data_IF_270430641647
#
_entry.id   IF_270430641647
#
_cell.length_a   1.000
_cell.length_b   1.000
_cell.length_c   1.000
_cell.angle_alpha   90.00
_cell.angle_beta   90.00
_cell.angle_gamma   90.00
#
_symmetry.space_group_name_H-M   'P 1'
#
loop_
_entity.id
_entity.type
_entity.pdbx_description
1 polymer ?
#
# COMPACT_ATOMS: atom_id res chain seq x y z
N UNK A 1 20.73 -42.78 71.57
CA UNK A 1 19.84 -42.71 70.12
C UNK A 1 18.34 -41.68 70.10
N UNK A 2 19.05 -40.30 69.72
CA UNK A 2 17.55 -39.75 69.44
C UNK A 2 17.98 -39.30 67.74
N UNK A 3 17.26 -39.44 66.92
CA UNK A 3 16.94 -39.19 65.80
C UNK A 3 16.71 -38.21 65.25
N UNK A 4 17.52 -36.96 64.76
CA UNK A 4 16.90 -35.29 64.77
C UNK A 4 16.11 -35.96 63.37
N UNK A 5 14.83 -35.39 62.64
CA UNK A 5 14.10 -35.50 61.63
C UNK A 5 14.39 -34.23 61.41
N UNK A 6 14.29 -33.93 59.93
CA UNK A 6 15.32 -33.07 59.06
C UNK A 6 13.52 -32.66 58.40
N UNK A 7 13.10 -31.93 58.99
CA UNK A 7 11.25 -31.44 58.06
C UNK A 7 12.06 -30.27 56.75
N UNK A 8 12.19 -30.42 55.63
CA UNK A 8 12.13 -30.32 54.45
C UNK A 8 11.34 -29.05 54.27
N UNK A 9 11.18 -28.07 54.53
CA UNK A 9 9.59 -27.30 54.03
C UNK A 9 10.06 -26.79 52.48
N UNK A 10 8.92 -27.41 52.03
CA UNK A 10 8.74 -27.44 50.76
C UNK A 10 8.19 -26.67 50.81
N UNK A 11 8.83 -25.01 50.16
CA UNK A 11 7.87 -23.57 49.87
C UNK A 11 7.39 -23.92 48.14
N UNK A 12 5.95 -23.55 47.75
CA UNK A 12 5.84 -23.60 46.38
C UNK A 12 6.28 -22.23 46.29
N UNK A 13 7.04 -22.61 44.94
CA UNK A 13 7.62 -21.15 44.27
C UNK A 13 6.38 -21.09 43.60
N UNK A 14 5.05 -19.78 43.79
CA UNK A 14 4.88 -19.17 43.47
C UNK A 14 5.75 -18.59 42.37
N UNK A 15 5.58 -18.47 40.91
CA UNK A 15 5.95 -18.40 40.04
C UNK A 15 4.71 -16.89 39.55
N UNK A 16 5.33 -15.83 41.16
CA UNK A 16 4.51 -14.25 40.57
C UNK A 16 4.82 -14.16 38.96
N UNK A 17 4.36 -14.33 38.08
CA UNK A 17 4.54 -13.70 37.09
C UNK A 17 3.92 -12.40 37.35
N UNK A 18 5.34 -11.25 37.33
CA UNK A 18 5.00 -9.94 36.71
C UNK A 18 4.44 -9.65 35.96
N UNK A 19 2.82 -9.34 36.49
CA UNK A 19 1.97 -8.62 35.27
C UNK A 19 2.51 -7.32 34.83
N UNK A 20 3.54 -7.45 34.20
CA UNK A 20 4.49 -5.89 33.62
C UNK A 20 2.65 -4.78 33.15
N UNK A 21 2.26 -3.96 33.78
CA UNK A 21 0.91 -3.21 33.97
C UNK A 21 1.64 -2.08 32.64
N UNK A 22 1.37 -2.80 31.08
CA UNK A 22 1.64 -2.25 29.48
C UNK A 22 0.71 -1.32 29.52
N UNK A 23 0.86 0.01 29.11
CA UNK A 23 -0.53 0.62 28.59
C UNK A 23 -0.97 0.23 27.14
N UNK A 24 -1.96 0.17 27.22
CA UNK A 24 -2.55 -0.28 26.15
C UNK A 24 -2.50 0.52 24.66
N UNK A 25 -1.86 1.55 24.58
CA UNK A 25 -2.33 2.56 23.95
C UNK A 25 -0.35 2.19 23.74
N UNK A 26 0.47 1.51 23.92
CA UNK A 26 1.79 1.36 22.85
C UNK A 26 1.28 -0.06 22.34
N UNK A 27 0.48 -0.45 22.30
CA UNK A 27 0.01 -1.53 21.77
C UNK A 27 -0.12 -1.79 19.84
N UNK A 28 0.50 -1.94 18.89
CA UNK A 28 0.25 -2.22 17.56
C UNK A 28 -0.23 -3.13 16.94
N UNK A 29 -1.47 -3.55 15.99
CA UNK A 29 -1.79 -4.83 15.40
C UNK A 29 -0.83 -5.12 14.53
N UNK A 30 0.12 -6.45 14.72
CA UNK A 30 0.85 -7.07 13.79
C UNK A 30 0.05 -7.80 12.73
N UNK A 31 -0.98 -8.42 12.85
CA UNK A 31 -1.28 -9.37 11.93
C UNK A 31 -1.77 -10.58 12.53
N UNK A 32 -2.05 -11.56 12.48
CA UNK A 32 -2.81 -12.65 13.04
C UNK A 32 -1.92 -13.90 12.35
N UNK A 33 -2.06 -15.07 13.91
CA UNK A 33 -1.40 -16.17 13.59
C UNK A 33 -2.33 -17.30 14.27
N UNK A 34 -2.66 -18.66 14.36
CA UNK A 34 -3.46 -19.27 14.27
C UNK A 34 -4.49 -18.80 14.56
N UNK A 35 -5.61 -17.74 13.89
CA UNK A 35 -6.94 -17.46 14.51
C UNK A 35 -7.12 -16.68 15.97
N UNK A 36 -5.79 -15.96 16.10
CA UNK A 36 -4.99 -14.91 17.22
C UNK A 36 -4.65 -14.20 16.45
N UNK A 37 -4.94 -12.90 17.08
CA UNK A 37 -4.78 -11.70 16.63
C UNK A 37 -3.39 -11.07 17.40
N UNK A 38 -2.07 -10.51 16.90
CA UNK A 38 -0.93 -10.64 17.22
C UNK A 38 -0.43 -9.07 17.08
N UNK A 39 -0.02 -8.46 18.05
CA UNK A 39 0.05 -7.10 18.68
C UNK A 39 1.87 -7.13 18.89
N UNK A 40 2.44 -5.70 18.63
CA UNK A 40 4.06 -5.51 18.64
C UNK A 40 3.87 -4.82 20.01
N UNK A 41 4.29 -4.69 20.92
CA UNK A 41 4.52 -3.06 21.86
C UNK A 41 5.44 -2.17 21.66
N UNK A 42 5.67 -0.80 21.93
CA UNK A 42 6.55 -0.02 21.01
C UNK A 42 7.42 0.24 21.86
N UNK A 43 7.30 0.08 23.76
CA UNK A 43 8.24 -0.35 24.27
C UNK A 43 8.81 -2.32 24.95
N UNK A 44 8.38 -2.88 24.11
CA UNK A 44 8.75 -3.91 23.91
C UNK A 44 8.86 -4.76 22.85
N UNK A 45 9.94 -4.16 22.09
CA UNK A 45 10.48 -4.73 20.87
C UNK A 45 10.61 -6.04 20.75
N UNK A 46 10.91 -6.82 21.62
CA UNK A 46 11.51 -8.07 21.67
C UNK A 46 10.53 -9.38 21.92
N UNK A 47 9.35 -9.15 22.36
CA UNK A 47 8.16 -9.88 22.06
C UNK A 47 7.24 -9.59 21.15
N UNK A 48 6.65 -10.51 20.42
CA UNK A 48 4.69 -10.23 19.87
C UNK A 48 4.16 -10.70 21.66
N UNK A 49 3.01 -10.42 21.07
CA UNK A 49 1.99 -10.50 21.96
C UNK A 49 0.42 -11.36 21.10
N UNK A 50 -0.18 -11.62 22.28
CA UNK A 50 -1.74 -12.19 21.83
C UNK A 50 -2.51 -11.79 22.79
N UNK A 51 -3.65 -11.00 21.47
CA UNK A 51 -4.75 -10.12 22.76
C UNK A 51 -5.52 -11.54 23.15
N UNK A 52 -5.98 -11.48 24.69
CA UNK A 52 -6.86 -11.91 25.10
C UNK A 52 -8.22 -11.42 25.13
N UNK A 53 -9.60 -11.75 24.50
CA UNK A 53 -10.41 -10.95 24.58
C UNK A 53 -11.60 -11.48 25.28
N UNK A 54 -12.77 -10.55 26.15
CA UNK A 54 -13.87 -10.78 26.55
C UNK A 54 -14.86 -11.40 25.65
N UNK A 55 -16.17 -11.67 26.17
CA UNK A 55 -17.11 -12.18 25.04
C UNK A 55 -17.97 -11.12 24.69
N UNK A 56 -17.48 -9.72 25.35
CA UNK A 56 -17.79 -8.47 24.43
C UNK A 56 -16.71 -7.77 23.91
N UNK A 57 -16.05 -8.30 22.74
CA UNK A 57 -15.01 -8.59 21.89
C UNK A 57 -13.77 -7.16 22.88
N UNK A 58 -14.01 -7.29 24.10
CA UNK A 58 -12.74 -5.89 24.46
C UNK A 58 -11.42 -6.62 24.78
N UNK A 59 -10.20 -6.49 24.61
CA UNK A 59 -8.84 -6.68 25.19
C UNK A 59 -8.93 -6.47 26.26
N UNK A 60 -8.96 -7.63 27.17
CA UNK A 60 -8.18 -7.09 28.50
C UNK A 60 -6.76 -7.74 28.52
N UNK A 61 -6.15 -8.12 28.08
CA UNK A 61 -4.98 -9.18 28.48
C UNK A 61 -4.28 -8.94 26.79
N UNK A 62 -2.82 -8.45 26.88
CA UNK A 62 -1.26 -9.20 26.32
C UNK A 62 -1.43 -10.18 26.83
N UNK A 63 -0.61 -11.51 26.27
CA UNK A 63 0.14 -12.41 26.37
C UNK A 63 1.50 -12.41 25.80
N UNK A 64 2.40 -12.67 25.77
CA UNK A 64 3.86 -13.03 25.06
C UNK A 64 3.04 -14.35 24.33
N UNK A 65 3.63 -13.87 23.46
CA UNK A 65 3.45 -15.27 21.54
C UNK A 65 4.74 -15.69 21.71
N UNK A 66 5.16 -16.99 21.82
CA UNK A 66 5.73 -17.81 22.35
C UNK A 66 7.01 -17.45 20.75
N UNK A 67 6.54 -16.62 19.42
CA UNK A 67 6.96 -16.18 18.48
C UNK A 67 8.22 -14.83 19.06
N UNK A 68 9.63 -15.53 19.05
CA UNK A 68 10.65 -14.18 18.99
C UNK A 68 10.80 -13.78 18.31
N UNK A 69 10.96 -12.07 18.67
CA UNK A 69 10.88 -11.01 17.93
C UNK A 69 12.68 -10.84 17.43
N UNK A 70 12.98 -11.21 16.39
CA UNK A 70 14.68 -10.80 15.93
C UNK A 70 14.91 -9.17 15.45
N UNK A 71 13.88 -8.44 14.82
CA UNK A 71 14.30 -7.76 14.34
C UNK A 71 12.62 -6.70 14.26
N UNK A 72 11.94 -5.63 13.69
CA UNK A 72 10.51 -4.75 13.72
C UNK A 72 10.02 -5.76 12.61
N UNK A 73 8.83 -6.21 13.27
CA UNK A 73 7.96 -6.98 11.99
C UNK A 73 6.85 -6.34 11.67
N UNK A 74 6.49 -5.95 10.57
CA UNK A 74 5.70 -5.62 9.61
C UNK A 74 4.47 -6.10 9.66
N UNK A 75 4.58 -7.15 9.32
CA UNK A 75 3.15 -8.48 8.98
C UNK A 75 3.72 -9.84 9.36
N UNK A 76 2.43 -10.33 9.55
CA UNK A 76 2.15 -11.81 9.90
C UNK A 76 0.66 -12.37 9.68
N UNK A 77 0.48 -13.23 9.13
CA UNK A 77 -0.05 -14.16 8.88
C UNK A 77 -0.07 -15.64 9.04
N UNK A 78 -0.62 -16.75 8.81
CA UNK A 78 -0.62 -18.11 9.58
C UNK A 78 0.76 -18.24 8.84
N UNK A 79 0.54 -18.92 7.19
CA UNK A 79 1.96 -18.67 6.75
C UNK A 79 2.79 -17.58 6.05
N UNK A 80 2.55 -16.50 6.37
CA UNK A 80 3.76 -15.57 5.94
C UNK A 80 4.08 -14.81 6.77
N UNK A 81 5.44 -14.02 7.09
CA UNK A 81 5.74 -12.68 7.98
C UNK A 81 6.85 -12.05 7.03
N UNK A 82 6.42 -11.08 7.38
CA UNK A 82 7.56 -10.06 6.95
C UNK A 82 8.16 -9.34 8.11
N UNK A 83 9.63 -9.24 8.30
CA UNK A 83 10.38 -8.44 8.85
C UNK A 83 10.86 -7.74 7.93
N UNK A 84 11.19 -6.21 8.53
CA UNK A 84 12.06 -5.49 7.84
C UNK A 84 12.73 -4.62 8.82
N UNK A 85 14.47 -4.73 9.05
CA UNK A 85 15.35 -3.93 9.78
C UNK A 85 15.22 -2.68 9.30
N UNK A 86 14.95 -0.93 10.21
CA UNK A 86 15.06 -0.38 10.03
C UNK A 86 16.69 0.37 9.87
N UNK A 87 17.40 -0.39 10.43
CA UNK A 87 18.90 -0.20 11.10
C UNK A 87 19.94 -1.14 9.61
N UNK A 88 19.39 -2.38 9.01
CA UNK A 88 20.40 -2.17 7.89
C UNK A 88 19.38 -2.42 6.41
N UNK A 89 18.22 -1.90 6.73
CA UNK A 89 17.46 -1.69 4.98
C UNK A 89 16.95 -2.84 4.74
N UNK A 90 16.90 -4.06 5.23
CA UNK A 90 16.95 -5.21 4.57
C UNK A 90 15.17 -5.71 5.29
N UNK A 91 14.46 -6.02 4.07
CA UNK A 91 13.26 -7.48 4.07
C UNK A 91 13.48 -8.33 3.96
N UNK A 92 13.10 -9.17 4.93
CA UNK A 92 12.66 -10.59 4.70
C UNK A 92 11.68 -11.03 4.74
N UNK A 93 10.64 -11.96 3.92
CA UNK A 93 9.81 -12.71 4.07
C UNK A 93 9.84 -14.06 4.31
N UNK A 94 9.18 -14.75 5.18
CA UNK A 94 9.16 -16.08 5.47
C UNK A 94 8.01 -16.72 5.42
N UNK A 95 7.90 -17.95 4.17
CA UNK A 95 7.00 -18.59 4.04
C UNK A 95 7.39 -19.96 4.35
N UNK A 96 5.55 -20.36 4.75
CA UNK A 96 5.87 -21.56 5.29
C UNK A 96 7.79 -22.04 5.69
N UNK A 97 8.23 -21.27 6.77
CA UNK A 97 8.92 -21.83 7.32
C UNK A 97 10.13 -21.35 6.27
N UNK A 98 10.40 -21.07 5.02
CA UNK A 98 11.93 -20.64 4.23
C UNK A 98 11.92 -18.99 4.09
N UNK A 99 12.57 -18.81 5.22
CA UNK A 99 13.09 -17.57 5.25
C UNK A 99 14.30 -16.95 4.08
N UNK A 100 13.79 -15.94 3.45
CA UNK A 100 14.96 -15.01 2.58
C UNK A 100 14.84 -13.61 2.42
N UNK A 101 15.80 -13.02 1.70
CA UNK A 101 15.96 -11.85 1.68
C UNK A 101 15.14 -11.32 0.35
N UNK A 102 14.62 -10.45 0.61
CA UNK A 102 13.26 -10.05 -0.97
C UNK A 102 13.77 -8.63 -0.88
N UNK A 103 14.01 -7.63 -0.32
CA UNK A 103 14.80 -6.44 -0.42
C UNK A 103 15.94 -5.85 0.44
N UNK A 104 16.75 -4.66 -0.05
CA UNK A 104 17.66 -4.10 0.46
C UNK A 104 17.82 -3.03 0.85
N UNK A 105 18.33 -2.38 0.97
CA UNK A 105 18.39 -0.70 1.17
C UNK A 105 17.52 0.41 0.60
N UNK A 106 15.82 -0.05 1.14
CA UNK A 106 14.32 0.39 1.22
C UNK A 106 14.15 0.45 2.35
N UNK A 107 13.74 1.80 2.42
CA UNK A 107 12.49 1.42 3.87
C UNK A 107 11.67 1.75 3.18
N UNK A 108 10.14 0.33 4.10
CA UNK A 108 8.82 0.16 3.89
C UNK A 108 8.41 0.70 4.57
N UNK A 109 7.13 1.40 3.96
CA UNK A 109 5.83 2.29 4.83
C UNK A 109 5.54 0.87 5.77
N UNK A 110 4.29 1.64 6.76
CA UNK A 110 3.51 0.80 8.06
C UNK A 110 2.47 -0.37 7.58
N UNK A 111 2.32 -0.58 6.05
CA UNK A 111 0.85 -0.55 5.80
C UNK A 111 1.47 -1.90 4.75
N UNK A 112 0.82 -2.74 4.85
CA UNK A 112 0.89 -3.79 3.82
C UNK A 112 -0.41 -4.63 3.38
N UNK A 113 -0.49 -4.71 2.25
CA UNK A 113 -1.84 -5.44 1.91
C UNK A 113 -1.28 -6.68 1.53
N UNK A 114 -2.52 -7.27 1.72
CA UNK A 114 -1.72 -9.52 1.68
C UNK A 114 -3.72 -9.93 1.08
N UNK A 115 -3.49 -10.72 0.02
CA UNK A 115 -4.67 -11.24 -0.46
C UNK A 115 -4.31 -12.59 -0.64
N UNK A 116 -4.28 -13.49 0.19
CA UNK A 116 -4.25 -15.06 -0.01
C UNK A 116 -4.59 -15.59 -1.43
N UNK A 117 -5.73 -15.49 -1.30
CA UNK A 117 -6.61 -16.20 -2.96
C UNK A 117 -5.53 -15.84 -3.99
N UNK A 118 -5.45 -14.19 -3.74
CA UNK A 118 -4.17 -13.26 -5.22
C UNK A 118 -2.72 -14.41 -5.27
N UNK A 119 -2.00 -14.66 -3.72
CA UNK A 119 -0.70 -14.77 -4.03
C UNK A 119 -0.08 -13.70 -3.77
N UNK A 120 -0.53 -12.38 -3.97
CA UNK A 120 -0.02 -11.17 -3.76
C UNK A 120 0.14 -10.29 -2.10
N UNK A 121 1.32 -9.58 -2.20
CA UNK A 121 1.56 -8.76 -1.35
C UNK A 121 2.26 -7.41 -2.09
N UNK A 122 1.64 -6.14 -1.15
CA UNK A 122 1.89 -4.78 -1.49
C UNK A 122 1.65 -4.25 -0.88
N UNK A 123 3.08 -3.33 -0.48
CA UNK A 123 3.70 -2.66 -0.22
C UNK A 123 4.47 -1.19 -0.20
N UNK A 124 4.33 -0.31 0.52
CA UNK A 124 5.03 1.06 -0.32
C UNK A 124 6.45 0.76 0.48
N UNK A 125 7.68 1.42 -0.90
CA UNK A 125 8.57 1.51 -0.56
C UNK A 125 9.03 2.67 -0.79
N UNK A 126 9.79 3.57 -0.06
CA UNK A 126 10.70 4.91 -0.57
C UNK A 126 11.51 4.92 -1.09
N UNK A 127 11.75 5.42 -2.38
CA UNK A 127 12.36 5.78 -3.68
C UNK A 127 12.17 7.25 -3.68
N UNK A 128 13.63 7.79 -3.64
CA UNK A 128 14.01 9.07 -3.35
C UNK A 128 13.02 9.88 -2.27
N UNK A 129 12.32 11.22 -2.30
CA UNK A 129 11.39 12.13 -2.04
C UNK A 129 9.60 10.94 -2.18
N UNK A 130 9.42 9.61 -2.70
CA UNK A 130 8.04 9.24 -3.46
C UNK A 130 8.12 7.90 -2.63
N UNK A 131 6.98 8.14 -2.43
CA UNK A 131 6.63 6.19 -1.96
C UNK A 131 5.89 5.82 -2.82
N UNK A 132 6.71 4.66 -3.74
CA UNK A 132 6.54 3.70 -4.65
C UNK A 132 5.50 2.29 -4.25
N UNK A 133 4.50 1.84 -5.14
CA UNK A 133 4.72 0.48 -4.60
C UNK A 133 4.43 -0.47 -4.86
N UNK A 134 5.08 -1.18 -4.50
CA UNK A 134 6.05 -2.60 -4.43
C UNK A 134 4.94 -3.54 -4.61
N UNK A 135 4.82 -5.16 -5.65
CA UNK A 135 4.46 -5.98 -5.29
C UNK A 135 5.28 -6.77 -5.06
N UNK A 136 4.83 -8.02 -4.44
CA UNK A 136 5.43 -9.25 -4.20
C UNK A 136 5.37 -10.40 -4.49
N UNK A 137 4.88 -10.88 -5.69
CA UNK A 137 4.20 -12.14 -5.93
C UNK A 137 4.83 -13.70 -5.24
N UNK A 138 3.76 -14.29 -4.25
CA UNK A 138 4.41 -15.08 -3.50
C UNK A 138 4.06 -16.47 -4.78
N UNK A 139 3.57 -16.75 -5.47
CA UNK A 139 3.73 -17.78 -6.53
C UNK A 139 4.89 -17.71 -7.13
N UNK A 140 5.24 -16.82 -8.09
CA UNK A 140 6.29 -16.60 -8.65
C UNK A 140 7.73 -16.10 -7.73
N UNK A 141 7.32 -16.03 -6.54
CA UNK A 141 9.12 -15.65 -5.68
C UNK A 141 9.26 -13.95 -6.33
N UNK A 142 8.86 -13.30 -6.69
CA UNK A 142 8.84 -12.38 -7.59
C UNK A 142 8.81 -10.83 -6.87
N UNK A 143 9.38 -10.12 -6.90
CA UNK A 143 9.63 -8.37 -6.42
C UNK A 143 9.52 -7.29 -7.48
N UNK A 144 8.62 -6.65 -7.69
CA UNK A 144 8.69 -5.86 -8.47
C UNK A 144 8.34 -4.55 -7.89
N UNK A 145 8.56 -3.24 -8.51
CA UNK A 145 8.46 -1.95 -8.30
C UNK A 145 7.31 -1.53 -8.81
N UNK A 146 5.67 -0.53 -8.93
CA UNK A 146 4.97 -0.37 -9.74
C UNK A 146 5.50 1.18 -9.78
N UNK A 147 5.10 1.75 -11.23
CA UNK A 147 5.09 2.79 -12.04
C UNK A 147 3.45 3.47 -10.95
N UNK A 148 3.42 3.40 -10.05
CA UNK A 148 2.32 3.87 -8.80
C UNK A 148 2.99 4.21 -7.64
N UNK A 149 2.71 5.63 -7.76
CA UNK A 149 3.31 6.53 -6.03
C UNK A 149 2.20 6.13 -5.12
N UNK A 150 2.24 5.53 -4.49
CA UNK A 150 0.90 5.26 -3.16
C UNK A 150 1.44 4.85 -1.71
N UNK A 151 0.92 4.84 -1.14
CA UNK A 151 0.75 4.29 0.58
C UNK A 151 -0.52 3.54 0.67
N UNK A 152 -0.41 3.10 1.93
CA UNK A 152 -1.53 2.55 2.60
C UNK A 152 -2.31 1.44 1.17
N UNK A 153 -1.59 0.42 0.68
CA UNK A 153 -2.04 -0.53 -0.07
C UNK A 153 -2.79 -1.89 0.53
N UNK A 154 -4.66 -1.44 0.23
CA UNK A 154 -5.21 -2.87 0.64
C UNK A 154 -5.80 -3.69 -0.70
N UNK A 155 -5.62 -4.53 -0.63
CA UNK A 155 -6.23 -5.78 -1.71
C UNK A 155 -7.59 -6.23 -1.70
N UNK A 156 -8.20 -5.87 -2.41
CA UNK A 156 -10.03 -6.40 -2.49
C UNK A 156 -10.48 -7.03 -4.04
N UNK A 157 -11.24 -7.88 -4.37
CA UNK A 157 -12.23 -8.16 -5.55
C UNK A 157 -11.02 -7.83 -6.77
N UNK A 158 -9.91 -8.61 -6.71
CA UNK A 158 -8.74 -7.83 -7.97
C UNK A 158 -8.08 -6.62 -8.20
N UNK A 159 -8.51 -5.45 -7.30
CA UNK A 159 -7.74 -4.59 -7.20
C UNK A 159 -6.96 -4.42 -5.76
N UNK A 160 -5.87 -3.26 -6.01
CA UNK A 160 -4.94 -2.85 -5.28
C UNK A 160 -5.99 -1.47 -4.68
N UNK A 161 -6.22 -1.48 -3.59
CA UNK A 161 -6.73 0.38 -3.55
C UNK A 161 -5.68 0.68 -2.64
N UNK A 162 -5.17 2.38 -2.67
CA UNK A 162 -3.99 3.09 -2.30
C UNK A 162 -4.59 4.57 -1.74
N UNK A 163 -3.59 5.28 -1.17
CA UNK A 163 -3.52 6.93 -1.26
C UNK A 163 -2.44 7.00 -1.71
N UNK A 164 -2.58 8.29 -2.26
CA UNK A 164 -1.06 9.53 -2.35
C UNK A 164 -1.74 10.70 -1.67
N UNK A 165 -0.39 11.23 -1.69
CA UNK A 165 -0.78 12.59 -0.76
C UNK A 165 -1.47 13.50 -2.20
N UNK A 166 -2.85 14.38 -1.86
CA UNK A 166 -3.30 15.11 -2.62
C UNK A 166 -2.28 16.48 -2.58
N UNK A 167 -2.33 16.66 -3.81
CA UNK A 167 -1.17 18.11 -3.75
C UNK A 167 -2.55 19.52 -4.69
N UNK A 168 -3.19 19.78 -3.67
CA UNK A 168 -3.37 20.93 -4.43
C UNK A 168 -4.00 22.20 -2.92
N UNK A 169 -2.99 23.65 -3.70
CA UNK A 169 -2.65 24.79 -2.66
C UNK A 169 -3.94 25.41 -2.19
N UNK A 170 -4.84 24.52 -2.00
CA UNK A 170 -6.25 25.38 -0.92
C UNK A 170 -6.31 24.49 0.02
N UNK A 171 -5.45 23.17 0.59
CA UNK A 171 -5.75 22.90 1.29
C UNK A 171 -4.28 22.99 1.78
N UNK A 172 -3.98 23.40 3.49
CA UNK A 172 -2.80 23.05 4.45
C UNK A 172 -2.47 22.26 5.63
N UNK A 173 -3.37 21.24 5.27
CA UNK A 173 -3.55 19.74 5.75
C UNK A 173 -2.77 18.88 5.15
N UNK A 174 -2.29 17.90 5.08
CA UNK A 174 -2.42 16.82 4.63
C UNK A 174 -2.77 15.75 3.92
N UNK A 175 -3.70 16.20 2.93
CA UNK A 175 -5.03 14.83 2.65
C UNK A 175 -4.71 14.22 1.65
N UNK A 176 -5.50 12.83 1.84
CA UNK A 176 -5.48 11.38 0.81
C UNK A 176 -6.12 11.78 -0.90
N UNK A 177 -5.67 11.39 -1.87
CA UNK A 177 -6.42 10.71 -3.02
C UNK A 177 -6.35 9.31 -2.64
N UNK A 178 -7.57 8.79 -2.92
CA UNK A 178 -7.81 7.35 -3.21
C UNK A 178 -7.81 7.02 -3.94
N UNK A 179 -7.24 6.01 -4.90
CA UNK A 179 -6.92 5.22 -5.89
C UNK A 179 -7.07 3.74 -5.86
N UNK A 180 -7.65 3.33 -6.91
CA UNK A 180 -7.61 1.52 -7.47
C UNK A 180 -6.64 1.66 -8.62
N UNK A 181 -5.87 0.10 -8.33
CA UNK A 181 -5.76 -0.23 -9.56
C UNK A 181 -6.08 -1.55 -9.86
N UNK A 182 -6.41 -2.03 -11.01
CA UNK A 182 -6.53 -3.49 -10.95
C UNK A 182 -5.33 -4.35 -11.31
N UNK A 183 -5.41 -5.55 -11.11
CA UNK A 183 -4.02 -6.48 -10.66
C UNK A 183 -4.07 -6.28 -11.69
N UNK A 184 -2.46 -6.20 -12.37
CA UNK A 184 -1.95 -6.90 -13.73
C UNK A 184 -2.26 -5.33 -14.84
N UNK A 185 -3.19 -4.89 -14.03
CA UNK A 185 -3.07 -3.40 -15.35
C UNK A 185 -2.46 -2.16 -14.73
N UNK A 186 -1.04 -1.98 -14.48
CA UNK A 186 -0.40 -1.38 -13.69
C UNK A 186 -0.37 0.19 -13.95
N UNK A 187 -0.41 0.21 -14.94
CA UNK A 187 -0.79 1.39 -15.37
C UNK A 187 -1.67 2.20 -16.11
N UNK A 188 -2.44 1.95 -15.47
CA UNK A 188 -4.33 2.12 -15.34
C UNK A 188 -4.72 2.18 -13.99
N UNK A 189 -4.16 3.16 -12.89
CA UNK A 189 -5.07 3.52 -12.01
C UNK A 189 -6.06 4.72 -12.01
N UNK A 190 -7.18 4.58 -11.50
CA UNK A 190 -8.42 4.65 -11.04
C UNK A 190 -8.57 6.11 -9.91
N UNK A 191 -8.92 7.26 -10.23
CA UNK A 191 -9.21 7.57 -9.37
C UNK A 191 -10.73 7.87 -8.48
N UNK A 192 -10.26 7.29 -7.23
CA UNK A 192 -12.05 7.07 -6.48
C UNK A 192 -12.48 8.10 -5.83
N UNK A 193 -11.76 8.64 -4.84
CA UNK A 193 -12.19 9.64 -3.46
C UNK A 193 -10.86 10.70 -4.23
N UNK A 194 -11.32 12.14 -4.09
CA UNK A 194 -10.29 13.08 -3.75
C UNK A 194 -10.20 13.51 -2.55
N UNK A 195 -9.61 14.19 -1.72
CA UNK A 195 -9.63 14.90 -0.25
C UNK A 195 -9.72 13.99 0.55
N UNK A 196 -9.37 12.71 0.94
CA UNK A 196 -10.31 11.93 2.11
C UNK A 196 -9.25 12.31 3.05
N UNK A 197 -9.60 12.66 4.45
CA UNK A 197 -8.60 12.45 5.46
C UNK A 197 -7.84 10.98 5.27
N UNK A 198 -6.92 10.98 5.87
CA UNK A 198 -6.01 9.47 6.24
C UNK A 198 -6.66 8.64 6.58
N UNK A 199 -7.46 8.90 7.63
CA UNK A 199 -8.74 7.45 7.90
C UNK A 199 -9.63 7.30 7.08
N UNK A 200 -9.13 6.38 6.37
CA UNK A 200 -10.18 5.43 5.00
C UNK A 200 -9.71 3.92 5.63
N UNK A 201 -10.76 3.21 4.91
CA UNK A 201 -10.49 1.58 4.81
C UNK A 201 -11.50 1.32 3.80
N UNK A 202 -10.80 -0.25 3.09
CA UNK A 202 -11.76 -0.56 2.00
C UNK A 202 -12.46 -1.83 2.81
N UNK A 203 -13.87 -1.74 2.28
CA UNK A 203 -14.69 -3.00 3.35
C UNK A 203 -14.27 -4.46 2.78
N UNK A 204 -14.11 -5.26 3.91
CA UNK A 204 -14.29 -6.71 3.55
C UNK A 204 -15.04 -7.14 2.61
N UNK A 205 -14.93 -7.60 1.63
CA UNK A 205 -16.22 -8.39 0.57
C UNK A 205 -16.62 -7.65 -0.52
N UNK A 206 -16.49 -6.32 -0.38
CA UNK A 206 -17.20 -5.40 -1.09
C UNK A 206 -16.24 -4.42 -1.64
N UNK A 207 -16.76 -3.09 -2.41
CA UNK A 207 -15.96 -2.37 -3.14
C UNK A 207 -16.78 -0.48 -2.55
N UNK A 208 -17.22 -1.23 -1.20
CA UNK A 208 -17.50 -0.01 -0.67
C UNK A 208 -16.04 0.64 0.31
N UNK A 209 -15.89 2.02 0.51
CA UNK A 209 -15.12 2.61 1.14
C UNK A 209 -15.30 3.41 1.93
N UNK A 210 -15.20 3.26 3.29
CA UNK A 210 -15.32 3.97 4.46
C UNK A 210 -14.27 5.20 4.36
N UNK A 211 -14.94 6.75 4.20
CA UNK A 211 -13.57 7.67 4.56
C UNK A 211 -14.32 9.15 5.19
N UNK A 212 -13.60 9.91 5.80
CA UNK A 212 -13.72 10.97 6.36
C UNK A 212 -13.61 12.00 4.76
N UNK A 213 -14.41 12.86 4.22
CA UNK A 213 -14.21 13.98 3.43
C UNK A 213 -14.30 15.08 4.63
N UNK A 214 -13.28 16.25 4.30
CA UNK A 214 -12.63 17.49 4.61
C UNK A 214 -13.83 18.38 4.57
N UNK A 215 -14.30 18.53 3.28
CA UNK A 215 -15.19 19.66 2.93
C UNK A 215 -16.46 19.44 3.22
N UNK A 216 -16.60 18.45 3.75
CA UNK A 216 -18.57 18.54 3.89
C UNK A 216 -18.36 18.16 5.59
N UNK A 217 -17.94 19.52 6.49
CA UNK A 217 -17.74 19.10 7.58
C UNK A 217 -17.21 18.32 8.20
N UNK A 218 -16.59 17.19 7.75
CA UNK A 218 -16.16 16.18 8.16
C UNK A 218 -17.72 15.22 8.62
N UNK A 219 -17.90 14.89 7.44
CA UNK A 219 -19.50 14.24 6.94
C UNK A 219 -18.40 12.79 6.40
N UNK A 220 -19.02 11.51 7.36
CA UNK A 220 -17.79 10.37 6.73
C UNK A 220 -18.80 10.00 5.71
N UNK A 221 -18.48 9.27 4.98
CA UNK A 221 -19.26 8.64 3.88
C UNK A 221 -18.27 7.32 3.49
N UNK A 222 -19.77 6.17 3.34
CA UNK A 222 -19.16 4.92 2.66
C UNK A 222 -20.08 4.90 1.40
N UNK A 223 -18.81 4.88 0.38
CA UNK A 223 -18.37 5.18 -1.00
C UNK A 223 -18.30 3.99 -1.94
N UNK A 224 -19.25 4.03 -2.48
CA UNK A 224 -19.34 2.49 -3.28
C UNK A 224 -18.81 2.87 -5.00
N UNK A 225 -16.97 2.22 -5.17
CA UNK A 225 -16.18 2.46 -5.92
C UNK A 225 -16.81 2.16 -7.84
N UNK A 226 -17.73 0.93 -7.46
CA UNK A 226 -18.29 0.90 -9.13
C UNK A 226 -19.28 1.70 -9.70
N UNK A 227 -20.34 2.10 -8.54
CA UNK A 227 -21.44 3.10 -9.24
C UNK A 227 -20.98 4.34 -8.62
N UNK A 228 -19.82 4.90 -8.23
CA UNK A 228 -19.53 6.28 -8.11
C UNK A 228 -20.22 6.92 -7.27
N UNK A 229 -21.12 6.03 -6.29
CA UNK A 229 -21.96 6.70 -5.75
C UNK A 229 -21.57 6.38 -3.80
N UNK A 230 -22.49 7.58 -2.90
CA UNK A 230 -21.97 7.68 -1.84
C UNK A 230 -23.40 7.85 -0.64
N UNK A 231 -23.07 7.38 0.34
CA UNK A 231 -23.89 7.69 1.67
C UNK A 231 -23.06 8.47 2.81
N UNK A 232 -23.60 9.59 3.14
CA UNK A 232 -23.21 10.21 4.57
C UNK A 232 -23.31 9.21 5.46
N UNK A 233 -22.66 8.91 6.72
CA UNK A 233 -22.87 8.10 7.90
C UNK A 233 -22.57 8.63 9.35
N UNK A 234 -23.00 8.11 10.17
CA UNK A 234 -23.14 8.43 11.41
C UNK A 234 -21.71 7.22 12.06
N UNK A 235 -21.66 6.30 11.54
CA UNK A 235 -20.54 5.57 11.32
C UNK A 235 -19.16 5.91 11.43
N UNK A 236 -18.66 5.21 12.91
CA UNK A 236 -17.10 5.30 13.19
C UNK A 236 -16.81 3.89 12.18
N UNK A 237 -16.31 4.32 11.34
CA UNK A 237 -15.15 3.02 10.86
C UNK A 237 -13.74 3.32 11.49
N UNK A 238 -12.33 2.46 11.48
CA UNK A 238 -11.87 2.16 11.91
C UNK A 238 -10.58 2.36 10.52
N UNK A 239 -9.21 2.75 10.49
CA UNK A 239 -8.69 2.18 8.91
C UNK A 239 -8.08 0.67 9.71
N UNK A 240 -7.97 0.21 10.59
CA UNK A 240 -7.67 -1.02 10.96
C UNK A 240 -9.06 -2.36 10.79
N UNK A 241 -8.51 -2.91 9.97
CA UNK A 241 -9.66 -4.13 10.17
C UNK A 241 -9.03 -5.15 10.35
N UNK A 242 -9.55 -6.00 10.76
CA UNK A 242 -9.12 -7.18 11.28
C UNK A 242 -9.81 -8.42 11.05
N UNK A 243 -9.29 -9.49 11.02
CA UNK A 243 -10.18 -10.51 10.81
C UNK A 243 -9.87 -11.90 12.31
N UNK A 244 -10.81 -11.98 12.55
CA UNK A 244 -10.67 -12.54 13.62
C UNK A 244 -12.02 -14.04 13.66
N UNK A 245 -11.59 -15.25 14.13
CA UNK A 245 -12.47 -16.52 13.73
C UNK A 245 -12.97 -16.27 12.82
N UNK A 246 -12.68 -15.70 11.47
CA UNK A 246 -13.37 -16.21 10.38
C UNK A 246 -13.94 -14.90 9.83
N UNK A 247 -14.49 -13.74 10.61
CA UNK A 247 -15.20 -12.59 10.62
C UNK A 247 -14.22 -11.26 10.67
N UNK A 248 -14.64 -10.20 10.01
CA UNK A 248 -14.02 -9.26 10.47
C UNK A 248 -14.60 -7.91 10.87
N UNK A 249 -13.66 -7.41 11.71
CA UNK A 249 -14.04 -6.39 12.55
C UNK A 249 -13.22 -5.43 12.38
N UNK A 250 -14.12 -3.98 12.68
CA UNK A 250 -13.07 -2.16 12.94
C UNK A 250 -12.02 -2.75 14.42
N UNK A 251 -10.85 -2.66 14.50
CA UNK A 251 -10.33 -1.99 16.03
C UNK A 251 -10.35 -0.89 15.92
N UNK A 252 -11.25 -0.60 17.23
CA UNK A 252 -11.13 0.37 17.77
C UNK A 252 -10.19 0.47 18.96
N UNK A 253 -9.78 1.81 19.00
CA UNK A 253 -8.35 2.48 19.59
C UNK A 253 -8.48 3.84 20.25
N UNK A 254 -9.00 4.14 21.30
CA UNK A 254 -9.17 5.41 22.02
C UNK A 254 -8.64 5.40 22.98
N UNK A 255 -7.55 6.97 23.29
CA UNK A 255 -6.90 7.07 23.83
C UNK A 255 -7.09 6.73 25.21
N UNK A 256 -6.11 5.91 26.50
CA UNK A 256 -6.82 5.65 27.80
C UNK A 256 -7.76 4.70 28.19
N UNK A 257 -8.84 4.15 26.66
CA UNK A 257 -9.12 3.51 26.99
C UNK A 257 -9.13 1.86 26.42
N UNK A 258 -9.58 0.24 26.69
CA UNK A 258 -9.36 -0.86 26.08
C UNK A 258 -9.44 -0.58 25.04
N UNK A 259 -8.52 -0.99 23.81
CA UNK A 259 -8.75 -1.80 22.62
C UNK A 259 -9.96 -2.72 22.33
N UNK A 260 -10.82 -2.67 21.69
CA UNK A 260 -12.24 -3.44 21.26
C UNK A 260 -12.04 -3.71 19.65
N UNK A 261 -12.61 -4.85 19.73
CA UNK A 261 -13.38 -5.20 18.15
C UNK A 261 -15.23 -4.74 18.07
N UNK A 262 -15.17 -3.60 16.96
CA UNK A 262 -16.06 -3.83 16.08
C UNK A 262 -16.72 -3.88 15.18
N UNK A 263 -17.69 -5.06 15.06
CA UNK A 263 -19.04 -5.54 14.15
C UNK A 263 -18.55 -4.93 12.75
N UNK A 264 -18.00 -5.47 11.67
CA UNK A 264 -18.69 -3.96 10.59
C UNK A 264 -20.30 -4.32 10.03
N UNK A 265 -20.45 -2.97 9.57
CA UNK A 265 -22.06 -3.21 9.31
C UNK A 265 -22.02 -2.00 8.60
N UNK A 266 -22.88 -2.33 7.12
CA UNK A 266 -23.02 -1.24 6.37
C UNK A 266 -24.00 -1.13 5.90
N UNK A 267 -25.01 -0.11 5.35
CA UNK A 267 -26.22 -0.33 4.81
C UNK A 267 -25.60 -0.54 3.28
N UNK A 268 -26.48 -1.22 2.36
CA UNK A 268 -26.50 -1.36 1.04
C UNK A 268 -26.48 -0.20 -0.33
N UNK A 269 -27.16 1.08 0.56
CA UNK A 269 -28.28 1.92 -0.25
C UNK A 269 -27.15 3.06 -0.18
N UNK A 270 -26.64 3.21 -1.62
CA UNK A 270 -25.83 4.30 -1.85
C UNK A 270 -26.90 5.50 -2.93
N UNK A 271 -27.50 6.42 -2.23
CA UNK A 271 -28.25 6.94 -3.14
C UNK A 271 -27.80 8.39 -3.77
N UNK A 272 -26.61 8.86 -3.68
CA UNK A 272 -25.79 10.02 -3.77
C UNK A 272 -24.38 10.07 -5.04
N UNK A 273 -24.92 10.15 -6.08
CA UNK A 273 -23.99 10.46 -7.01
C UNK A 273 -22.63 11.23 -6.93
N UNK A 274 -21.30 10.65 -6.57
CA UNK A 274 -20.15 11.81 -6.17
C UNK A 274 -20.21 12.74 -7.44
N UNK A 275 -20.70 13.63 -7.40
CA UNK A 275 -20.50 14.89 -8.48
C UNK A 275 -19.53 15.58 -8.04
N UNK A 276 -19.26 15.42 -6.75
CA UNK A 276 -18.12 16.65 -6.21
C UNK A 276 -16.97 17.29 -7.09
N UNK A 277 -16.76 18.51 -6.67
CA UNK A 277 -15.58 18.66 -7.77
C UNK A 277 -14.54 19.30 -6.26
N UNK A 278 -13.78 18.68 -5.28
CA UNK A 278 -12.87 18.70 -4.16
C UNK A 278 -11.59 19.63 -4.79
N UNK A 279 -11.29 19.83 -5.51
CA UNK A 279 -10.10 20.61 -5.82
C UNK A 279 -10.23 21.61 -7.43
N UNK A 280 -10.34 23.05 -7.69
CA UNK A 280 -10.59 23.12 -9.05
C UNK A 280 -9.25 22.32 -10.12
N UNK A 281 -9.66 22.03 -10.89
CA UNK A 281 -8.66 21.89 -12.17
C UNK A 281 -7.65 22.50 -12.13
N UNK A 282 -7.11 23.75 -12.08
CA UNK A 282 -6.27 24.69 -12.63
C UNK A 282 -4.88 24.65 -11.15
N UNK A 283 -5.87 24.20 -9.85
CA UNK A 283 -5.00 24.05 -8.79
C UNK A 283 -4.62 22.79 -8.43
N UNK A 284 -5.04 21.80 -8.85
CA UNK A 284 -4.93 20.50 -8.72
C UNK A 284 -4.16 19.46 -9.52
N UNK A 285 -3.21 18.70 -8.87
CA UNK A 285 -2.17 18.14 -9.34
C UNK A 285 -2.43 16.21 -8.93
N UNK A 286 -2.55 15.76 -10.26
CA UNK A 286 -2.67 14.45 -10.58
C UNK A 286 -1.68 13.71 -10.00
N UNK A 287 -1.09 12.42 -9.24
CA UNK A 287 -0.30 11.81 -9.17
C UNK A 287 -0.24 10.61 -10.07
N UNK A 288 -1.19 9.86 -10.09
CA UNK A 288 -1.21 8.78 -10.87
C UNK A 288 -2.57 8.88 -12.23
N UNK A 289 -1.96 9.44 -13.07
CA UNK A 289 -2.46 9.71 -14.25
C UNK A 289 -2.41 8.09 -15.02
N UNK A 290 -3.55 7.56 -15.71
CA UNK A 290 -3.52 6.56 -16.34
C UNK A 290 -3.20 6.54 -17.70
N UNK A 291 -2.64 5.78 -18.31
CA UNK A 291 -2.05 5.90 -19.72
C UNK A 291 -3.12 6.37 -20.94
N UNK A 292 -4.68 6.09 -20.05
CA UNK A 292 -5.57 6.31 -21.22
C UNK A 292 -5.53 8.28 -21.51
N UNK A 293 -5.13 8.72 -20.13
CA UNK A 293 -4.71 9.90 -20.03
C UNK A 293 -3.62 10.50 -20.74
N UNK A 294 -2.63 9.84 -20.63
CA UNK A 294 -1.11 10.10 -21.12
C UNK A 294 -1.01 9.85 -22.98
N UNK A 295 -1.35 10.02 -23.38
CA UNK A 295 -1.68 9.77 -24.92
C UNK A 295 -0.79 10.61 -25.87
N UNK A 296 0.45 10.12 -26.44
CA UNK A 296 1.49 11.28 -27.95
C UNK A 296 0.26 11.15 -28.79
N UNK A 297 -0.99 12.02 -28.65
CA UNK A 297 -1.67 12.78 -29.91
C UNK A 297 -0.75 13.83 -30.50
N UNK A 298 -1.52 13.48 -31.57
CA UNK A 298 -0.44 14.45 -33.00
C UNK A 298 0.77 14.02 -33.28
N UNK A 299 1.65 12.76 -33.05
CA UNK A 299 2.71 12.10 -33.06
C UNK A 299 2.74 10.78 -34.05
N UNK A 300 3.56 10.19 -34.30
CA UNK A 300 3.54 8.55 -34.74
C UNK A 300 3.49 7.56 -33.66
N UNK A 301 3.64 7.90 -32.31
CA UNK A 301 3.49 7.05 -31.71
C UNK A 301 2.04 6.69 -31.20
N UNK A 302 1.28 5.47 -31.21
CA UNK A 302 0.32 5.36 -30.94
C UNK A 302 0.21 4.02 -30.09
N UNK A 303 -1.16 3.78 -29.39
CA UNK A 303 -0.81 2.43 -28.43
C UNK A 303 -0.50 1.42 -28.58
N UNK A 304 -0.94 0.78 -29.98
CA UNK A 304 -0.36 -0.20 -30.77
C UNK A 304 1.22 -0.09 -31.29
N UNK A 305 1.60 1.09 -31.58
CA UNK A 305 3.22 0.93 -31.61
C UNK A 305 3.43 0.33 -30.20
N UNK A 306 3.10 1.14 -29.53
CA UNK A 306 3.96 0.70 -28.35
C UNK A 306 3.83 -0.16 -27.98
N UNK A 307 2.68 -0.81 -28.10
CA UNK A 307 2.19 -2.71 -27.29
C UNK A 307 1.96 -3.48 -28.01
N UNK A 308 1.54 -3.12 -28.95
CA UNK A 308 1.30 -4.33 -30.29
C UNK A 308 1.90 -4.91 -31.37
N UNK A 309 2.66 -3.78 -31.63
CA UNK A 309 3.53 -3.44 -33.17
C UNK A 309 4.43 -4.66 -33.00
N UNK A 310 4.84 -6.04 -33.63
CA UNK A 310 5.97 -7.13 -34.04
C UNK A 310 7.39 -6.08 -34.40
N UNK A 311 8.55 -6.87 -34.45
CA UNK A 311 9.63 -6.17 -34.54
C UNK A 311 9.51 -6.06 -36.21
N UNK A 312 9.06 -6.77 -36.86
CA UNK A 312 8.88 -6.55 -38.12
C UNK A 312 8.37 -4.84 -38.50
N UNK A 313 7.30 -4.57 -37.84
CA UNK A 313 6.67 -3.12 -37.76
C UNK A 313 7.74 -2.44 -37.22
N UNK A 314 8.10 -2.19 -36.19
CA UNK A 314 9.57 -1.50 -35.56
C UNK A 314 10.78 -1.35 -36.42
N UNK A 315 10.88 -2.05 -37.36
CA UNK A 315 12.26 -2.14 -38.30
C UNK A 315 12.04 -1.13 -39.42
N UNK A 316 10.56 -0.78 -39.65
CA UNK A 316 10.05 0.27 -40.45
C UNK A 316 10.72 1.99 -40.10
N UNK A 317 10.66 1.80 -39.04
CA UNK A 317 10.84 3.03 -37.97
C UNK A 317 12.36 3.20 -38.06
N UNK A 318 12.79 4.45 -38.02
CA UNK A 318 14.12 5.55 -38.12
C UNK A 318 14.24 4.96 -36.27
N UNK A 319 15.69 4.88 -36.59
CA UNK A 319 16.42 5.16 -35.43
C UNK A 319 16.13 6.14 -34.26
N UNK A 320 16.14 7.04 -35.08
CA UNK A 320 15.30 8.57 -33.87
C UNK A 320 13.82 7.91 -33.63
N UNK A 321 12.81 7.12 -34.58
CA UNK A 321 11.73 7.36 -33.92
C UNK A 321 11.25 6.18 -32.91
N UNK A 322 12.47 4.96 -33.12
CA UNK A 322 12.56 3.85 -32.05
C UNK A 322 13.13 4.75 -30.76
N UNK A 323 14.31 5.17 -30.68
CA UNK A 323 14.50 5.66 -29.85
C UNK A 323 13.52 6.73 -29.29
N UNK A 324 12.66 7.18 -29.56
CA UNK A 324 11.50 8.16 -29.40
C UNK A 324 10.43 7.17 -28.68
N UNK A 325 9.86 5.96 -29.17
CA UNK A 325 9.04 4.98 -29.23
C UNK A 325 9.55 4.37 -27.68
N UNK A 326 10.75 4.03 -27.65
CA UNK A 326 10.88 3.46 -26.41
C UNK A 326 11.39 4.10 -24.76
N UNK A 327 11.48 5.45 -25.08
CA UNK A 327 11.67 6.98 -24.22
C UNK A 327 10.10 7.23 -23.94
N UNK A 328 9.27 6.85 -24.80
CA UNK A 328 7.46 7.17 -24.42
C UNK A 328 7.52 6.68 -23.04
N UNK A 329 7.95 5.07 -22.64
CA UNK A 329 7.69 4.55 -21.42
C UNK A 329 7.69 5.50 -20.56
N UNK A 330 9.49 6.60 -20.51
CA UNK A 330 9.77 6.81 -19.33
C UNK A 330 8.81 8.27 -19.19
N UNK A 331 8.44 8.67 -20.58
CA UNK A 331 7.86 10.11 -20.12
C UNK A 331 6.53 9.83 -19.42
N UNK A 332 6.04 8.82 -19.87
CA UNK A 332 4.54 8.66 -18.95
C UNK A 332 4.91 8.68 -17.45
N UNK A 333 6.38 8.52 -17.08
CA UNK A 333 6.66 8.04 -15.43
C UNK A 333 6.73 9.55 -15.07
N UNK A 334 6.74 10.20 -15.78
CA UNK A 334 7.12 11.78 -15.54
C UNK A 334 9.18 11.62 -15.54
N UNK A 335 9.88 11.25 -16.03
CA UNK A 335 10.65 11.26 -16.68
C UNK A 335 11.39 12.60 -17.28
N UNK A 336 12.55 12.89 -16.57
CA UNK A 336 12.84 14.41 -17.09
C UNK A 336 14.31 14.17 -18.04
N UNK A 337 13.91 14.23 -19.25
CA UNK A 337 14.96 13.89 -19.99
C UNK A 337 16.11 15.39 -20.21
N UNK A 338 17.31 14.67 -20.27
CA UNK A 338 18.24 15.67 -20.32
C UNK A 338 18.64 15.97 -21.95
N UNK A 339 18.19 14.86 -22.87
CA UNK A 339 18.58 15.45 -23.96
C UNK A 339 17.58 16.41 -24.61
N UNK A 340 18.23 16.84 -25.61
CA UNK A 340 17.16 18.67 -26.10
C UNK A 340 15.86 17.70 -26.95
N UNK A 341 16.74 16.89 -27.84
CA UNK A 341 15.48 16.44 -28.96
C UNK A 341 14.18 15.71 -27.92
N UNK A 342 14.47 15.14 -27.17
CA UNK A 342 13.25 14.23 -26.16
C UNK A 342 12.72 15.45 -25.52
N UNK A 343 13.33 16.55 -24.71
CA UNK A 343 12.49 17.15 -24.14
C UNK A 343 11.78 18.44 -25.24
N UNK A 344 12.48 18.84 -26.23
CA UNK A 344 11.93 19.35 -27.10
C UNK A 344 10.65 18.04 -27.79
N UNK A 345 10.54 17.02 -28.04
CA UNK A 345 9.86 16.27 -28.61
C UNK A 345 8.60 15.83 -27.58
N UNK A 346 8.58 15.65 -26.08
CA UNK A 346 8.12 14.85 -25.00
C UNK A 346 7.40 16.38 -24.29
N UNK A 347 7.57 17.45 -24.24
CA UNK A 347 7.40 18.72 -24.39
C UNK A 347 6.22 19.40 -24.39
N UNK A 348 6.09 19.19 -25.96
CA UNK A 348 4.58 19.20 -26.81
C UNK A 348 3.55 18.56 -26.06
N UNK A 349 3.68 17.79 -25.03
CA UNK A 349 2.52 17.06 -24.29
C UNK A 349 1.98 17.75 -23.24
N UNK A 350 0.90 18.00 -23.10
CA UNK A 350 0.42 19.09 -21.86
C UNK A 350 0.55 17.96 -20.48
N UNK A 351 0.09 16.55 -20.46
CA UNK A 351 0.36 16.02 -19.71
C UNK A 351 1.25 15.86 -18.78
N UNK A 352 2.95 15.80 -19.88
CA UNK A 352 3.86 15.44 -19.46
C UNK A 352 4.82 16.88 -18.91
N UNK A 353 4.36 17.74 -19.86
CA UNK A 353 4.56 19.21 -18.95
C UNK A 353 4.11 19.81 -17.38
N UNK A 354 3.31 19.21 -17.61
CA UNK A 354 2.54 19.25 -15.94
C UNK A 354 3.15 18.10 -14.88
N UNK A 355 3.32 17.22 -15.48
CA UNK A 355 4.01 16.04 -14.07
C UNK A 355 5.30 16.30 -14.25
N UNK A 356 6.55 16.96 -15.59
CA UNK A 356 7.59 17.38 -14.93
C UNK A 356 8.00 19.06 -14.49
N UNK A 357 7.22 20.03 -15.22
CA UNK A 357 7.39 21.10 -14.16
C UNK A 357 6.63 21.60 -13.11
N UNK A 358 5.47 20.73 -12.71
CA UNK A 358 4.46 20.85 -11.60
C UNK A 358 5.25 20.12 -10.46
N UNK A 359 5.72 18.54 -10.85
CA UNK A 359 5.98 17.54 -9.87
C UNK A 359 7.91 17.82 -9.27
N UNK A 360 8.36 19.26 -9.35
CA UNK A 360 9.34 19.54 -8.36
C UNK A 360 9.47 18.53 -7.07
N UNK A 361 9.32 18.60 -6.95
CA UNK A 361 8.69 17.22 -5.79
C UNK A 361 9.38 15.95 -6.05
N UNK A 362 9.47 15.03 -7.58
CA UNK A 362 10.16 14.20 -7.72
C UNK A 362 11.01 14.15 -8.83
N UNK A 363 12.29 14.83 -8.57
CA UNK A 363 13.47 14.94 -9.46
C UNK A 363 13.69 13.50 -9.45
N UNK A 364 13.38 12.50 -10.20
CA UNK A 364 13.47 11.44 -10.58
C UNK A 364 14.90 11.14 -11.24
N UNK A 365 15.96 10.93 -10.62
CA UNK A 365 17.10 9.95 -11.46
C UNK A 365 17.07 9.05 -12.02
N UNK A 366 17.21 8.46 -13.74
CA UNK A 366 17.43 7.35 -14.13
C UNK A 366 16.85 6.02 -13.59
N UNK A 367 17.29 6.05 -12.49
CA UNK A 367 17.48 4.47 -11.79
C UNK A 367 16.43 4.60 -10.67
N UNK A 368 15.62 5.47 -10.39
CA UNK A 368 14.80 5.80 -9.57
C UNK A 368 12.65 5.92 -10.24
N UNK A 369 13.46 6.20 -11.86
CA UNK A 369 11.96 5.79 -12.88
C UNK A 369 11.69 4.16 -12.52
N UNK A 370 10.33 3.92 -12.32
CA UNK A 370 9.85 2.09 -12.14
C UNK A 370 8.90 2.47 -13.53
N UNK A 371 9.27 1.48 -13.88
CA UNK A 371 8.59 0.82 -15.21
C UNK A 371 8.06 -0.44 -14.55
N UNK A 372 6.70 -0.26 -15.18
CA UNK A 372 6.36 -2.07 -15.00
C UNK A 372 6.79 -2.86 -15.54
N UNK A 373 6.50 -4.29 -15.32
CA UNK A 373 6.89 -5.12 -15.47
C UNK A 373 6.37 -5.83 -17.38
N UNK A 374 5.39 -5.24 -17.51
CA UNK A 374 4.78 -5.33 -18.95
C UNK A 374 5.00 -4.55 -19.64
N UNK A 375 5.47 -3.25 -19.30
CA UNK A 375 6.54 -2.00 -20.56
C UNK A 375 7.90 -2.28 -20.28
N UNK A 376 8.53 -2.99 -19.36
CA UNK A 376 10.15 -3.07 -19.21
C UNK A 376 10.01 -4.06 -20.53
N UNK A 377 9.24 -5.08 -20.60
CA UNK A 377 9.67 -6.37 -21.92
C UNK A 377 9.52 -5.48 -23.19
N UNK A 378 8.26 -4.70 -23.42
CA UNK A 378 8.69 -4.00 -25.01
C UNK A 378 9.49 -2.32 -24.76
N UNK A 379 9.94 -2.12 -23.98
CA UNK A 379 10.84 -1.49 -23.72
C UNK A 379 12.31 -2.32 -24.21
N UNK A 380 12.38 -3.52 -23.99
CA UNK A 380 13.58 -4.23 -24.56
C UNK A 380 13.74 -4.48 -25.78
N UNK A 381 12.62 -4.93 -26.27
CA UNK A 381 12.32 -4.87 -27.72
C UNK A 381 12.60 -4.35 -28.36
N UNK A 382 12.10 -3.13 -28.43
CA UNK A 382 12.38 -1.55 -29.45
C UNK A 382 13.50 -1.80 -29.48
N UNK A 383 14.19 -1.90 -28.10
CA UNK A 383 16.18 -1.46 -27.69
C UNK A 383 16.65 -2.55 -28.83
N UNK A 384 16.38 -3.70 -28.50
CA UNK A 384 16.84 -4.88 -29.77
C UNK A 384 16.39 -4.27 -30.88
N UNK A 385 15.30 -4.04 -31.64
CA UNK A 385 15.44 -3.49 -33.13
C UNK A 385 15.92 -2.12 -33.13
N UNK A 386 16.05 -1.57 -32.27
CA UNK A 386 17.24 -0.24 -32.55
C UNK A 386 18.59 0.04 -32.57
N UNK A 387 18.94 -1.41 -31.90
CA UNK A 387 20.18 -1.88 -32.28
C UNK A 387 20.53 -2.84 -33.35
N UNK A 388 19.59 -2.96 -34.10
CA UNK A 388 19.65 -4.04 -34.94
C UNK A 388 19.79 -5.93 -34.80
N UNK A 389 19.74 -6.04 -33.27
CA UNK A 389 19.61 -7.10 -32.89
C UNK A 389 18.81 -8.13 -33.15
#
# INVERSE_FOLDING_TARGET
MKKLFFLLLLLPFFEVFAQTSYDIDDFSFAGYSNNRLIYLNWDDQKHLYTAVLDDSFVIREFKINELENPETIWFIYDSIRLDHSLKSQITTIEINNNKREVLKGYRIGNSIGFAEDENLMVMSCKVAESSILTVYNITEDSLYFLPIIGQKPTIRNGYVYFSAEHICKRYSSYIDDIYRVKIDDWNNPELIIQNADKNWSVLPNSNIIYADILEDKNNRVLFDSETKTYATTSYFGSPTIVKYQGDFYYQMKQFGKPIFLKVIKYDEEYPIADTRNLCPKEKRILVNLPNSQKRFENSFITEDLLYEAPSSELQKLTKGQLRKLRNAFFARQGYQFSSEDLQEFFGQFDWYHEMVERNQFYELSNDQVVISPQDKKRVELIMEVEQGK
#
